data_IF_845977059679
#
_entry.id   IF_845977059679
#
_cell.length_a   1.000
_cell.length_b   1.000
_cell.length_c   1.000
_cell.angle_alpha   90.00
_cell.angle_beta   90.00
_cell.angle_gamma   90.00
#
_symmetry.space_group_name_H-M   'P 1'
#
loop_
_entity.id
_entity.type
_entity.pdbx_description
1 polymer ?
#
# COMPACT_ATOMS: atom_id res chain seq x y z
N UNK A 1 -37.03 6.89 -34.98
CA UNK A 1 -37.52 7.60 -35.95
C UNK A 1 -38.46 6.66 -36.58
N UNK A 2 -38.50 5.36 -36.13
CA UNK A 2 -39.76 3.96 -36.70
C UNK A 2 -40.99 3.87 -36.51
N UNK A 3 -41.74 4.74 -36.32
CA UNK A 3 -43.34 4.64 -35.85
C UNK A 3 -44.57 5.19 -36.44
N UNK A 4 -43.69 6.39 -37.39
CA UNK A 4 -44.21 6.78 -38.65
C UNK A 4 -44.95 6.29 -39.72
N UNK A 5 -43.72 5.08 -40.37
CA UNK A 5 -43.90 4.93 -41.08
C UNK A 5 -45.11 3.82 -41.56
N UNK A 6 -45.21 2.69 -40.33
CA UNK A 6 -47.05 2.22 -40.52
C UNK A 6 -47.89 3.02 -40.26
N UNK A 7 -48.51 4.17 -39.84
CA UNK A 7 -49.55 4.92 -39.75
C UNK A 7 -49.79 5.35 -41.30
N UNK A 8 -48.95 5.56 -42.23
CA UNK A 8 -49.33 5.98 -43.79
C UNK A 8 -49.32 4.96 -44.35
N UNK A 9 -49.13 3.62 -44.25
CA UNK A 9 -49.14 2.48 -45.29
C UNK A 9 -50.66 1.96 -44.86
N UNK A 10 -51.36 2.16 -44.01
CA UNK A 10 -53.14 1.97 -44.00
C UNK A 10 -53.74 2.54 -45.12
N UNK A 11 -53.08 4.41 -45.13
CA UNK A 11 -54.49 4.97 -45.63
C UNK A 11 -54.38 5.01 -47.29
N UNK A 12 -53.87 3.86 -47.90
CA UNK A 12 -53.00 3.93 -49.13
C UNK A 12 -54.10 2.84 -49.96
N UNK A 13 -54.24 1.50 -49.42
CA UNK A 13 -55.10 0.77 -49.74
C UNK A 13 -56.57 0.79 -49.69
N UNK A 14 -57.12 1.57 -49.82
CA UNK A 14 -58.71 2.03 -49.50
C UNK A 14 -59.37 2.53 -50.76
N UNK A 15 -58.31 2.76 -51.89
CA UNK A 15 -58.59 3.70 -53.23
C UNK A 15 -58.62 2.52 -54.43
N UNK A 16 -58.66 1.61 -54.45
CA UNK A 16 -58.83 0.69 -55.24
C UNK A 16 -59.79 -0.81 -55.21
N UNK A 17 -60.99 -0.31 -55.81
CA UNK A 17 -61.88 -1.25 -56.60
C UNK A 17 -62.92 -1.92 -56.12
N UNK A 18 -64.29 -1.77 -56.29
CA UNK A 18 -65.39 -2.49 -56.75
C UNK A 18 -66.32 -2.01 -57.62
N UNK A 19 -66.97 -3.17 -58.94
CA UNK A 19 -68.05 -2.57 -59.88
C UNK A 19 -69.37 -1.90 -59.29
N UNK A 20 -69.79 -0.82 -59.78
CA UNK A 20 -70.99 -0.32 -59.47
C UNK A 20 -72.37 -1.67 -60.17
N UNK A 21 -72.95 -2.31 -59.18
CA UNK A 21 -74.29 -2.90 -59.29
C UNK A 21 -75.74 -1.88 -59.25
N UNK A 22 -76.08 -1.58 -59.86
CA UNK A 22 -76.99 -0.60 -59.74
C UNK A 22 -78.50 -1.14 -58.96
N UNK A 23 -78.87 -0.92 -57.76
CA UNK A 23 -80.17 -1.34 -56.88
C UNK A 23 -80.12 -0.19 -56.02
N UNK A 24 -80.71 1.23 -56.03
CA UNK A 24 -81.30 2.29 -55.09
C UNK A 24 -79.96 2.88 -54.47
N UNK A 25 -79.51 4.43 -54.36
CA UNK A 25 -78.54 4.66 -54.30
C UNK A 25 -78.37 5.49 -52.97
N UNK A 26 -79.52 5.40 -51.95
CA UNK A 26 -79.32 5.78 -50.67
C UNK A 26 -79.52 5.13 -49.72
N UNK A 27 -79.60 4.20 -49.24
CA UNK A 27 -80.57 3.92 -47.64
C UNK A 27 -79.19 2.75 -47.41
N UNK A 28 -78.37 1.61 -48.73
CA UNK A 28 -77.66 0.87 -48.41
C UNK A 28 -76.58 1.25 -47.65
N UNK A 29 -75.81 2.07 -48.39
CA UNK A 29 -74.57 2.76 -48.44
C UNK A 29 -74.45 3.14 -47.07
N UNK A 30 -75.74 4.44 -46.47
CA UNK A 30 -75.94 4.49 -45.12
C UNK A 30 -75.40 3.46 -44.04
N UNK A 31 -76.29 2.98 -44.20
CA UNK A 31 -76.41 1.40 -43.16
C UNK A 31 -75.16 0.71 -43.34
N UNK A 32 -74.36 0.45 -44.23
CA UNK A 32 -73.20 0.04 -44.32
C UNK A 32 -71.85 0.65 -43.83
N UNK A 33 -71.96 2.04 -44.34
CA UNK A 33 -70.90 2.89 -43.35
C UNK A 33 -71.37 2.59 -41.99
N UNK A 34 -72.41 2.62 -41.13
CA UNK A 34 -72.93 2.85 -40.00
C UNK A 34 -72.44 1.43 -39.25
N UNK A 35 -72.71 0.24 -40.33
CA UNK A 35 -72.39 -1.32 -39.50
C UNK A 35 -70.44 -1.14 -40.15
N UNK A 36 -69.71 -0.25 -40.46
CA UNK A 36 -68.28 -0.50 -40.70
C UNK A 36 -67.49 0.48 -39.26
N UNK A 37 -68.53 1.70 -39.20
CA UNK A 37 -67.56 2.36 -37.87
C UNK A 37 -67.81 1.96 -36.75
N UNK A 38 -69.21 1.00 -36.64
CA UNK A 38 -69.70 0.28 -35.62
C UNK A 38 -67.98 -0.87 -35.10
N UNK A 39 -67.96 -1.76 -35.94
CA UNK A 39 -66.66 -2.60 -36.31
C UNK A 39 -65.32 -2.11 -36.10
N UNK A 40 -65.12 -0.84 -36.61
CA UNK A 40 -63.93 -0.03 -36.20
C UNK A 40 -64.06 0.77 -34.41
N UNK A 41 -65.36 0.93 -33.84
CA UNK A 41 -65.33 1.14 -32.69
C UNK A 41 -64.97 0.02 -31.87
N UNK A 42 -65.77 -0.89 -32.08
CA UNK A 42 -65.15 -2.67 -31.15
C UNK A 42 -64.12 -3.43 -31.57
N UNK A 43 -63.35 -2.97 -32.58
CA UNK A 43 -61.60 -2.88 -32.89
C UNK A 43 -61.12 -2.04 -31.82
N UNK A 44 -61.52 -0.86 -32.18
CA UNK A 44 -60.49 0.14 -30.97
C UNK A 44 -60.87 -0.35 -29.73
N UNK A 45 -62.30 -0.68 -29.31
CA UNK A 45 -62.19 -1.12 -27.86
C UNK A 45 -61.32 -2.58 -27.68
N UNK A 46 -61.14 -3.43 -27.91
CA UNK A 46 -60.47 -4.75 -28.16
C UNK A 46 -58.79 -4.20 -28.51
N UNK A 47 -58.17 -3.33 -29.35
CA UNK A 47 -57.07 -2.70 -29.19
C UNK A 47 -56.59 -2.18 -27.60
N UNK A 48 -57.90 -1.05 -27.23
CA UNK A 48 -57.45 -0.40 -25.91
C UNK A 48 -57.41 -1.64 -25.11
N UNK A 49 -58.12 -2.30 -24.91
CA UNK A 49 -58.23 -3.75 -23.70
C UNK A 49 -56.59 -4.35 -24.09
N UNK A 50 -56.25 -4.40 -25.42
CA UNK A 50 -54.71 -5.24 -25.49
C UNK A 50 -53.82 -4.59 -24.81
N UNK A 51 -53.53 -2.97 -24.99
CA UNK A 51 -52.77 -2.28 -24.79
C UNK A 51 -52.53 -1.93 -22.84
N UNK A 52 -53.47 -1.68 -22.34
CA UNK A 52 -53.99 -2.38 -20.93
C UNK A 52 -53.53 -3.46 -20.63
N UNK A 53 -53.35 -4.55 -21.20
CA UNK A 53 -52.85 -5.93 -20.96
C UNK A 53 -51.16 -5.93 -21.25
N UNK A 54 -51.19 -5.36 -22.16
CA UNK A 54 -49.55 -5.05 -22.41
C UNK A 54 -48.50 -4.44 -21.41
N UNK A 55 -49.37 -2.88 -21.07
CA UNK A 55 -49.03 -2.46 -20.24
C UNK A 55 -48.69 -3.24 -18.70
N UNK A 56 -50.02 -3.94 -18.67
CA UNK A 56 -49.04 -4.51 -17.32
C UNK A 56 -48.67 -5.17 -17.09
N UNK A 57 -48.07 -5.65 -18.24
CA UNK A 57 -46.95 -6.91 -18.56
C UNK A 57 -45.56 -6.39 -18.69
N UNK A 58 -45.38 -5.46 -19.51
CA UNK A 58 -44.32 -4.65 -19.06
C UNK A 58 -44.43 -3.70 -18.00
N UNK A 59 -44.75 -3.60 -16.66
CA UNK A 59 -44.79 -3.39 -15.57
C UNK A 59 -43.81 -4.06 -14.72
N UNK A 60 -45.16 -5.99 -14.84
CA UNK A 60 -44.23 -7.08 -14.17
C UNK A 60 -43.01 -7.11 -14.36
N UNK A 61 -42.28 -6.75 -15.91
CA UNK A 61 -40.88 -7.03 -16.24
C UNK A 61 -40.20 -5.84 -15.70
N UNK A 62 -40.82 -4.82 -15.61
CA UNK A 62 -39.67 -3.82 -15.10
C UNK A 62 -39.66 -3.83 -13.54
N UNK A 63 -40.55 -4.56 -12.97
CA UNK A 63 -40.30 -5.11 -11.51
C UNK A 63 -38.81 -6.14 -11.32
N UNK A 64 -38.73 -7.22 -12.85
CA UNK A 64 -37.42 -8.18 -12.55
C UNK A 64 -36.32 -7.16 -12.69
N UNK A 65 -35.96 -5.94 -13.55
CA UNK A 65 -34.62 -5.39 -13.07
C UNK A 65 -33.81 -5.04 -12.22
N UNK A 66 -34.56 -5.03 -10.85
CA UNK A 66 -33.97 -5.23 -10.14
C UNK A 66 -33.43 -6.50 -9.49
N UNK A 67 -33.78 -7.35 -9.99
CA UNK A 67 -33.30 -9.09 -9.76
C UNK A 67 -31.88 -9.09 -10.81
N UNK A 68 -32.31 -8.53 -11.59
CA UNK A 68 -30.82 -9.00 -12.63
C UNK A 68 -30.43 -7.90 -12.34
N UNK A 69 -30.26 -7.03 -12.11
CA UNK A 69 -28.96 -5.64 -11.34
C UNK A 69 -28.58 -6.61 -10.12
N UNK A 70 -29.06 -7.66 -9.47
CA UNK A 70 -28.50 -7.94 -8.18
C UNK A 70 -27.47 -8.98 -9.04
N UNK A 71 -28.14 -10.25 -9.75
CA UNK A 71 -27.28 -11.20 -10.44
C UNK A 71 -25.98 -10.68 -11.20
N UNK A 72 -25.75 -9.22 -11.64
CA UNK A 72 -24.77 -8.99 -12.00
C UNK A 72 -24.10 -8.54 -10.98
N UNK A 73 -24.18 -7.34 -9.60
CA UNK A 73 -23.32 -7.48 -8.83
C UNK A 73 -22.74 -8.49 -8.25
N UNK A 74 -23.91 -9.70 -8.00
CA UNK A 74 -23.30 -10.98 -7.83
C UNK A 74 -22.46 -11.71 -8.48
N UNK A 75 -22.53 -11.45 -9.96
CA UNK A 75 -21.49 -12.19 -10.69
C UNK A 75 -20.17 -11.27 -10.32
N UNK A 76 -20.30 -9.86 -10.32
CA UNK A 76 -18.92 -9.33 -10.13
C UNK A 76 -18.33 -9.36 -9.13
N UNK A 77 -18.71 -9.76 -7.75
CA UNK A 77 -18.42 -10.08 -6.31
C UNK A 77 -17.63 -11.65 -6.51
N UNK A 78 -18.41 -12.84 -7.55
CA UNK A 78 -17.79 -13.92 -7.75
C UNK A 78 -16.32 -13.78 -8.33
N UNK A 79 -16.71 -12.83 -9.66
CA UNK A 79 -15.00 -12.85 -9.93
C UNK A 79 -14.25 -11.75 -9.44
N UNK A 80 -14.40 -10.62 -8.02
CA UNK A 80 -13.52 -10.30 -7.20
C UNK A 80 -12.79 -11.21 -6.65
N UNK A 81 -13.76 -12.20 -5.97
CA UNK A 81 -13.12 -13.55 -5.26
C UNK A 81 -12.26 -14.40 -5.33
N UNK A 82 -13.02 -14.76 -7.31
CA UNK A 82 -11.71 -15.31 -7.77
C UNK A 82 -10.08 -15.22 -8.42
N UNK A 83 -10.51 -13.28 -8.34
CA UNK A 83 -9.30 -12.78 -8.53
C UNK A 83 -8.27 -13.17 -7.15
N UNK A 84 -9.06 -13.10 -5.70
CA UNK A 84 -8.12 -12.85 -4.48
C UNK A 84 -7.74 -14.43 -4.21
N UNK A 85 -8.73 -15.05 -4.36
CA UNK A 85 -8.07 -16.71 -4.33
C UNK A 85 -7.18 -17.08 -5.14
N UNK A 86 -6.60 -16.44 -6.59
CA UNK A 86 -5.64 -16.30 -7.57
C UNK A 86 -4.45 -15.73 -6.29
N UNK A 87 -4.77 -14.78 -6.18
CA UNK A 87 -3.53 -13.80 -5.13
C UNK A 87 -3.14 -14.32 -4.33
N UNK A 88 -4.15 -15.29 -3.10
CA UNK A 88 -3.70 -15.91 -2.27
C UNK A 88 -2.97 -17.26 -2.36
N UNK A 89 -3.54 -18.28 -3.40
CA UNK A 89 -2.51 -19.16 -3.82
C UNK A 89 -1.27 -18.81 -4.41
N UNK A 90 -1.15 -18.25 -5.10
CA UNK A 90 0.48 -17.44 -5.26
C UNK A 90 1.52 -17.02 -4.50
N UNK A 91 0.41 -15.99 -3.51
CA UNK A 91 1.47 -15.95 -2.04
C UNK A 91 1.68 -17.44 -1.43
N UNK A 92 0.86 -18.64 -1.34
CA UNK A 92 1.21 -19.55 -0.59
C UNK A 92 2.37 -20.03 -1.15
N UNK A 93 2.42 -20.31 -2.84
CA UNK A 93 3.42 -20.79 -3.49
C UNK A 93 4.71 -20.22 -3.22
N UNK A 94 4.55 -19.00 -3.51
CA UNK A 94 5.49 -17.64 -2.65
C UNK A 94 6.28 -18.31 -1.35
N UNK A 95 5.61 -18.50 -0.28
CA UNK A 95 5.53 -18.98 0.81
C UNK A 95 6.17 -20.39 0.95
N UNK A 96 5.87 -21.23 0.30
CA UNK A 96 6.23 -22.41 0.42
C UNK A 96 7.87 -22.57 -0.38
N UNK A 97 8.00 -21.56 -0.96
CA UNK A 97 9.31 -21.75 -2.26
C UNK A 97 10.36 -20.75 -1.54
N UNK A 98 10.06 -20.19 -0.41
CA UNK A 98 10.64 -19.35 0.54
C UNK A 98 11.18 -20.35 1.83
N UNK A 99 10.61 -21.37 1.79
CA UNK A 99 11.23 -22.28 3.24
C UNK A 99 12.27 -22.75 3.09
N UNK A 100 13.10 -22.55 3.78
CA UNK A 100 14.85 -22.85 3.81
C UNK A 100 14.71 -24.64 3.64
N UNK A 101 14.93 -25.25 2.85
CA UNK A 101 15.41 -26.77 2.22
C UNK A 101 15.69 -26.93 3.97
N UNK A 102 15.60 -28.30 3.85
CA UNK A 102 15.19 -28.93 5.56
C UNK A 102 16.87 -29.79 5.53
N UNK A 103 18.08 -29.40 4.58
CA UNK A 103 19.35 -29.74 4.65
C UNK A 103 19.99 -28.63 4.96
N UNK A 104 19.28 -27.23 4.75
CA UNK A 104 19.75 -25.96 5.39
C UNK A 104 19.18 -25.94 6.58
N UNK A 105 18.21 -26.48 7.08
CA UNK A 105 18.21 -26.14 8.63
C UNK A 105 18.60 -27.43 9.11
N UNK A 106 19.16 -28.47 8.74
CA UNK A 106 20.15 -29.35 9.37
C UNK A 106 21.52 -28.34 9.35
N UNK A 107 21.81 -28.03 8.42
CA UNK A 107 23.63 -27.78 8.31
C UNK A 107 23.20 -26.39 9.57
N UNK A 108 22.26 -25.38 9.88
CA UNK A 108 22.03 -24.41 10.94
C UNK A 108 22.60 -25.02 12.29
N UNK A 109 21.58 -26.24 12.18
CA UNK A 109 21.51 -26.84 13.83
C UNK A 109 23.36 -27.65 13.81
N UNK A 110 23.74 -28.32 12.79
CA UNK A 110 24.87 -28.50 13.43
C UNK A 110 26.10 -27.47 13.50
N UNK A 111 25.75 -26.47 12.80
CA UNK A 111 26.92 -24.98 13.23
C UNK A 111 26.37 -24.35 14.68
N UNK A 112 25.29 -24.80 15.00
CA UNK A 112 24.73 -23.95 16.27
C UNK A 112 25.38 -25.06 17.09
N UNK A 113 25.07 -26.33 17.03
CA UNK A 113 25.71 -27.28 18.56
C UNK A 113 27.57 -27.12 17.88
N UNK A 114 28.08 -27.13 16.93
CA UNK A 114 29.71 -26.62 17.35
C UNK A 114 30.12 -24.97 17.54
N UNK A 115 29.13 -24.35 17.75
CA UNK A 115 29.30 -22.49 18.64
C UNK A 115 29.12 -23.12 19.89
N UNK A 116 27.93 -23.90 20.10
CA UNK A 116 28.19 -24.15 21.83
C UNK A 116 28.91 -24.81 22.51
N UNK A 117 29.55 -25.76 22.12
CA UNK A 117 30.52 -26.58 22.45
C UNK A 117 32.49 -25.17 22.11
N UNK A 118 32.00 -24.42 21.49
CA UNK A 118 32.83 -23.06 21.30
C UNK A 118 32.80 -22.24 22.23
N UNK A 119 32.02 -21.87 22.79
CA UNK A 119 31.05 -20.81 23.89
C UNK A 119 31.46 -21.73 25.36
N UNK A 120 31.55 -22.84 25.21
CA UNK A 120 32.28 -23.71 26.69
C UNK A 120 33.95 -23.47 26.48
N UNK A 121 34.10 -23.76 25.78
CA UNK A 121 35.94 -23.86 25.47
C UNK A 121 36.08 -22.57 26.00
N UNK A 122 35.14 -21.43 25.33
CA UNK A 122 35.37 -19.85 25.61
C UNK A 122 35.26 -19.54 27.18
N UNK A 123 34.11 -19.82 27.46
CA UNK A 123 33.90 -19.54 28.88
C UNK A 123 34.91 -20.51 29.99
N UNK A 124 35.05 -21.26 29.45
CA UNK A 124 36.46 -22.49 30.68
C UNK A 124 37.71 -21.70 30.24
N UNK A 125 38.23 -20.73 29.01
CA UNK A 125 39.29 -19.97 28.95
C UNK A 125 39.13 -18.42 29.50
N UNK A 126 38.04 -18.09 30.01
CA UNK A 126 37.91 -16.81 30.23
C UNK A 126 37.75 -17.21 31.94
N UNK A 127 37.18 -18.06 32.24
CA UNK A 127 37.82 -18.99 34.09
C UNK A 127 39.24 -19.09 34.20
N UNK A 128 40.23 -19.55 33.21
CA UNK A 128 41.72 -19.85 33.28
C UNK A 128 42.22 -18.94 32.93
N UNK A 129 41.54 -17.68 32.36
CA UNK A 129 42.43 -16.36 32.55
C UNK A 129 42.45 -15.58 33.98
N UNK A 130 41.27 -15.33 34.33
CA UNK A 130 40.62 -14.74 35.69
C UNK A 130 41.61 -15.39 36.71
N UNK A 131 41.68 -16.70 36.94
CA UNK A 131 42.61 -17.58 37.88
C UNK A 131 43.90 -17.10 37.43
N UNK A 132 44.12 -16.04 36.66
CA UNK A 132 45.86 -16.23 35.81
C UNK A 132 45.41 -14.54 36.54
N UNK A 133 44.97 -13.66 36.66
CA UNK A 133 44.86 -12.65 36.83
C UNK A 133 46.02 -11.79 38.08
N UNK A 134 47.23 -11.20 37.75
CA UNK A 134 47.86 -10.59 38.61
C UNK A 134 47.71 -9.41 40.03
N UNK A 135 47.79 -10.04 41.00
CA UNK A 135 47.23 -9.20 42.28
C UNK A 135 47.11 -8.04 42.29
N UNK A 136 45.93 -7.41 42.58
CA UNK A 136 45.89 -5.82 42.75
C UNK A 136 46.60 -4.84 42.47
N UNK A 137 46.86 -4.41 41.45
CA UNK A 137 47.06 -2.87 41.10
C UNK A 137 46.67 -1.46 42.02
N UNK A 138 47.32 -0.44 42.47
CA UNK A 138 46.13 0.51 43.14
C UNK A 138 44.86 1.63 42.42
N UNK A 139 43.72 1.14 43.15
CA UNK A 139 42.62 1.90 42.17
C UNK A 139 42.53 3.32 41.78
N UNK A 140 43.30 3.95 41.72
CA UNK A 140 43.17 5.63 41.14
C UNK A 140 43.56 5.10 39.67
N UNK A 141 44.61 3.93 39.14
CA UNK A 141 45.04 4.18 37.33
C UNK A 141 44.14 3.15 37.01
N UNK A 142 43.26 2.24 37.41
CA UNK A 142 42.02 1.56 36.74
C UNK A 142 41.14 2.57 36.30
N UNK A 143 40.50 3.43 37.15
CA UNK A 143 39.41 4.37 37.53
C UNK A 143 39.82 5.50 35.95
N UNK A 144 41.05 5.82 35.61
CA UNK A 144 41.34 6.19 34.44
C UNK A 144 41.56 5.51 33.04
N UNK A 145 41.86 3.96 33.05
CA UNK A 145 41.75 3.25 32.46
C UNK A 145 40.45 2.96 31.95
N UNK A 146 39.78 2.50 32.35
CA UNK A 146 37.90 2.06 32.62
C UNK A 146 37.44 3.25 31.80
N UNK A 147 37.64 4.63 32.51
CA UNK A 147 36.95 5.70 31.36
C UNK A 147 37.62 6.07 30.02
N UNK A 148 38.64 5.27 30.06
CA UNK A 148 39.77 5.45 28.34
C UNK A 148 39.01 4.37 27.76
N UNK A 149 38.43 3.56 28.21
CA UNK A 149 37.87 2.49 27.51
C UNK A 149 36.59 1.89 26.83
N UNK A 150 35.65 2.47 28.07
CA UNK A 150 34.58 3.11 26.81
C UNK A 150 34.26 3.88 26.21
N UNK A 151 35.16 4.66 26.30
CA UNK A 151 35.29 5.39 24.84
C UNK A 151 35.54 4.98 23.80
N UNK A 152 34.65 4.70 22.71
CA UNK A 152 34.62 4.82 21.69
C UNK A 152 35.56 5.35 20.51
N UNK A 153 37.35 5.27 21.01
CA UNK A 153 38.22 6.26 20.63
C UNK A 153 38.74 6.52 19.10
N UNK A 154 37.54 6.43 18.48
CA UNK A 154 37.53 6.24 16.72
C UNK A 154 37.74 7.53 16.51
N UNK A 155 39.13 8.18 16.54
CA UNK A 155 38.70 9.95 15.96
C UNK A 155 39.32 10.01 14.56
N UNK A 156 38.82 10.80 13.89
CA UNK A 156 39.36 10.65 12.09
C UNK A 156 40.26 11.76 12.03
N UNK A 157 41.03 10.99 10.86
CA UNK A 157 42.42 11.82 10.85
C UNK A 157 42.16 12.71 9.92
N UNK A 158 40.61 13.11 9.19
CA UNK A 158 40.28 13.75 8.20
C UNK A 158 38.65 14.17 8.31
N UNK A 159 38.46 15.41 7.91
CA UNK A 159 37.21 15.74 8.57
C UNK A 159 36.21 14.75 7.21
N UNK A 160 35.33 13.73 8.33
CA UNK A 160 34.26 12.89 7.55
C UNK A 160 33.26 14.39 6.80
N UNK A 161 33.21 13.56 5.64
CA UNK A 161 32.31 14.02 4.62
C UNK A 161 30.70 12.77 4.87
N UNK A 162 30.03 13.29 5.77
CA UNK A 162 28.31 13.03 6.23
C UNK A 162 27.48 12.73 5.10
N UNK A 163 27.85 13.14 3.51
CA UNK A 163 26.61 13.47 2.33
C UNK A 163 26.50 12.23 1.68
N UNK A 164 25.24 11.92 1.54
CA UNK A 164 24.74 10.94 1.01
C UNK A 164 23.31 9.90 1.29
N UNK A 165 23.41 8.90 1.01
CA UNK A 165 22.16 8.39 1.18
C UNK A 165 22.37 7.08 2.52
N UNK A 166 21.66 7.03 3.44
CA UNK A 166 22.24 6.29 4.72
C UNK A 166 20.59 5.52 4.94
N UNK A 167 20.53 4.40 5.81
CA UNK A 167 19.47 3.27 6.35
C UNK A 167 19.51 3.85 7.49
N UNK A 168 18.52 4.20 8.32
CA UNK A 168 18.35 4.91 9.58
C UNK A 168 17.29 3.53 9.99
N UNK A 169 18.25 2.66 11.39
CA UNK A 169 17.14 1.73 11.54
C UNK A 169 16.99 2.25 13.14
N UNK A 170 15.67 2.53 13.73
CA UNK A 170 15.21 2.44 14.66
C UNK A 170 15.24 1.49 15.59
N UNK A 171 15.42 1.40 17.48
CA UNK A 171 15.32 1.11 18.08
C UNK A 171 14.05 -0.55 18.18
N UNK A 172 13.08 -0.22 17.84
CA UNK A 172 11.98 -0.99 17.31
C UNK A 172 11.88 -1.70 16.09
N UNK A 173 12.89 -1.23 15.46
CA UNK A 173 13.48 -2.33 14.27
C UNK A 173 12.91 -1.34 13.00
N UNK A 174 12.38 -0.18 13.11
CA UNK A 174 12.00 0.49 11.88
C UNK A 174 12.98 0.86 11.07
N UNK A 175 12.98 0.59 9.61
CA UNK A 175 14.07 1.17 9.20
C UNK A 175 13.72 1.82 7.87
N UNK A 176 14.35 2.94 7.81
CA UNK A 176 14.23 4.04 6.92
C UNK A 176 15.18 5.14 6.05
N UNK A 177 15.73 4.62 4.65
CA UNK A 177 16.35 5.79 4.10
C UNK A 177 16.00 7.40 4.39
N UNK A 178 17.23 7.65 4.64
CA UNK A 178 17.53 9.43 5.46
C UNK A 178 18.43 9.66 4.01
N UNK A 179 18.51 10.93 3.64
CA UNK A 179 19.71 11.60 2.75
C UNK A 179 20.39 12.59 3.53
N UNK A 180 21.70 12.62 3.76
CA UNK A 180 21.87 13.76 4.25
C UNK A 180 23.07 14.45 3.26
N UNK A 181 22.21 15.78 3.24
CA UNK A 181 23.21 16.74 2.50
C UNK A 181 23.55 17.77 3.11
N UNK A 182 25.05 17.82 2.33
CA UNK A 182 25.74 19.18 2.75
C UNK A 182 25.24 20.54 2.78
N UNK A 183 24.97 21.15 3.76
CA UNK A 183 24.81 22.72 3.84
C UNK A 183 25.27 23.78 3.72
N UNK A 184 26.00 23.84 5.02
CA UNK A 184 26.93 25.04 4.87
C UNK A 184 28.31 24.46 5.76
N UNK A 185 29.32 25.47 6.30
CA UNK A 185 30.59 24.93 6.49
C UNK A 185 30.51 24.07 7.55
N UNK A 186 30.88 22.33 7.55
CA UNK A 186 30.39 21.58 8.47
C UNK A 186 29.03 21.57 9.59
N UNK A 187 28.20 21.58 8.27
CA UNK A 187 26.88 21.53 8.58
C UNK A 187 26.06 20.57 7.77
N UNK A 188 25.14 19.88 8.04
CA UNK A 188 24.86 18.78 7.35
C UNK A 188 23.31 18.71 7.59
N UNK A 189 22.44 18.54 6.55
CA UNK A 189 20.72 18.63 7.02
C UNK A 189 20.42 17.11 6.93
N UNK A 190 20.08 16.62 7.54
CA UNK A 190 19.55 15.52 7.37
C UNK A 190 17.69 15.32 6.93
N UNK A 191 17.46 14.98 5.49
CA UNK A 191 16.37 15.14 5.29
C UNK A 191 15.50 13.85 5.14
N UNK A 192 14.16 13.89 5.49
CA UNK A 192 13.24 12.83 5.55
C UNK A 192 11.89 13.42 6.02
N UNK A 193 10.84 13.49 5.80
CA UNK A 193 8.92 13.99 5.78
C UNK A 193 8.77 12.86 6.90
N UNK A 194 8.77 13.87 8.02
CA UNK A 194 7.88 13.68 8.88
C UNK A 194 8.87 12.67 10.21
N UNK A 195 10.01 13.05 10.19
CA UNK A 195 10.93 12.30 10.81
C UNK A 195 11.31 13.22 12.00
N UNK A 196 11.39 13.01 13.57
CA UNK A 196 11.22 13.73 14.64
C UNK A 196 12.77 14.56 14.24
N UNK A 197 13.47 13.87 14.20
CA UNK A 197 15.56 13.85 14.16
C UNK A 197 15.29 14.20 12.95
N UNK A 198 14.71 15.18 11.63
CA UNK A 198 15.08 16.10 11.06
C UNK A 198 15.15 17.48 11.13
N UNK A 199 16.70 17.42 10.02
CA UNK A 199 16.54 19.31 10.78
C UNK A 199 18.49 19.04 10.13
N UNK A 200 19.07 20.72 10.38
CA UNK A 200 20.22 20.94 10.27
C UNK A 200 21.26 20.28 11.34
N UNK A 201 22.02 19.71 11.14
CA UNK A 201 23.67 19.29 11.99
C UNK A 201 24.73 20.16 11.89
N UNK A 202 25.24 20.20 13.39
CA UNK A 202 26.84 20.55 12.95
C UNK A 202 27.42 19.64 13.27
N UNK A 203 28.71 19.80 12.31
CA UNK A 203 29.67 18.70 12.43
C UNK A 203 30.52 19.29 13.44
N UNK A 204 31.54 18.21 14.21
CA UNK A 204 32.38 18.42 15.39
C UNK A 204 32.83 16.77 15.36
N UNK A 205 34.10 16.96 14.31
CA UNK A 205 34.88 15.83 14.27
C UNK A 205 34.19 14.29 13.76
N UNK A 206 34.22 13.78 15.27
CA UNK A 206 33.10 12.69 14.75
C UNK A 206 31.68 12.77 15.35
N UNK A 207 30.94 13.97 15.71
CA UNK A 207 29.81 13.87 16.40
C UNK A 207 28.82 15.33 15.17
N UNK A 208 27.44 14.67 15.00
CA UNK A 208 26.81 15.57 14.45
C UNK A 208 25.93 15.84 15.77
N UNK A 209 25.67 16.91 16.24
CA UNK A 209 24.50 17.95 16.92
C UNK A 209 23.92 18.68 16.18
N UNK A 210 22.44 18.18 16.73
CA UNK A 210 21.24 19.20 16.17
C UNK A 210 21.63 20.78 16.64
N UNK A 211 21.19 21.50 15.46
CA UNK A 211 21.36 22.91 15.51
C UNK A 211 19.90 23.58 15.13
N UNK A 212 19.65 23.34 13.72
CA UNK A 212 17.97 23.58 13.79
C UNK A 212 17.38 22.65 13.40
N UNK A 213 16.58 21.77 14.28
CA UNK A 213 15.59 20.83 14.01
C UNK A 213 14.29 21.65 13.49
N UNK A 214 13.92 20.44 12.20
CA UNK A 214 12.76 21.17 11.60
C UNK A 214 11.11 21.08 12.22
N UNK A 215 11.07 20.60 13.75
CA UNK A 215 10.72 20.72 14.87
C UNK A 215 11.11 21.26 16.00
N UNK A 216 11.00 22.79 16.11
CA UNK A 216 11.84 23.40 17.21
C UNK A 216 11.95 23.01 18.30
N UNK A 217 10.79 22.47 19.09
CA UNK A 217 10.67 21.74 20.08
C UNK A 217 11.66 20.54 19.86
N UNK A 218 12.15 19.87 19.13
CA UNK A 218 13.03 18.57 19.41
C UNK A 218 14.54 19.13 19.06
N UNK A 219 15.10 19.85 20.13
CA UNK A 219 16.54 19.53 20.22
C UNK A 219 17.11 19.10 21.09
N UNK A 220 18.36 18.60 20.55
CA UNK A 220 19.23 17.48 21.43
C UNK A 220 19.85 16.56 21.13
N UNK A 221 19.35 16.32 20.01
CA UNK A 221 19.62 15.03 18.96
C UNK A 221 21.32 14.98 18.57
N UNK A 222 22.08 14.00 19.13
CA UNK A 222 23.70 13.88 18.78
C UNK A 222 23.50 12.85 18.26
N UNK A 223 24.29 12.42 16.93
CA UNK A 223 24.77 11.64 16.26
C UNK A 223 26.24 11.31 16.78
N UNK A 224 26.75 10.20 17.17
CA UNK A 224 28.30 9.97 17.20
C UNK A 224 28.85 8.88 15.92
N UNK A 225 29.60 8.97 15.16
CA UNK A 225 30.31 8.24 14.11
C UNK A 225 30.93 7.14 14.81
N UNK A 226 30.50 5.93 14.62
CA UNK A 226 31.21 4.71 14.90
C UNK A 226 32.60 4.42 14.12
N UNK A 227 32.46 4.57 13.14
CA UNK A 227 33.28 4.71 11.79
C UNK A 227 33.01 5.55 10.78
N UNK A 228 33.19 5.64 8.80
CA UNK A 228 32.88 6.31 8.28
C UNK A 228 31.51 5.97 7.71
N UNK A 229 31.09 5.21 7.82
CA UNK A 229 29.69 4.50 7.36
C UNK A 229 28.53 4.12 8.44
N UNK A 230 29.03 4.51 9.64
CA UNK A 230 28.01 4.09 10.87
C UNK A 230 27.76 5.09 11.62
N UNK A 231 26.99 5.88 11.90
CA UNK A 231 26.34 6.53 13.47
C UNK A 231 25.53 5.68 14.35
N UNK A 232 25.33 6.04 15.87
CA UNK A 232 24.83 6.27 15.97
C UNK A 232 24.04 7.26 17.23
N UNK A 233 22.79 6.86 17.37
CA UNK A 233 21.99 7.98 18.07
C UNK A 233 23.08 8.29 19.88
N UNK A 234 23.22 9.28 20.29
CA UNK A 234 23.63 9.16 21.52
C UNK A 234 23.17 9.76 22.48
N UNK A 235 22.16 11.35 21.54
CA UNK A 235 21.86 12.19 22.31
C UNK A 235 20.56 12.28 21.75
N UNK A 236 19.37 12.44 22.89
CA UNK A 236 18.29 13.00 22.31
C UNK A 236 17.37 14.10 23.45
N UNK A 237 16.11 14.80 22.93
CA UNK A 237 15.57 15.99 23.64
C UNK A 237 14.87 14.86 25.06
N UNK A 238 14.59 15.38 26.00
CA UNK A 238 14.07 14.86 27.33
C UNK A 238 12.50 14.03 26.47
N UNK A 239 12.77 12.75 27.12
CA UNK A 239 11.64 11.21 26.39
C UNK A 239 10.12 12.18 26.51
N UNK A 240 9.74 13.47 27.28
CA UNK A 240 8.74 13.41 27.00
C UNK A 240 8.46 14.59 25.75
N UNK A 241 9.19 15.34 25.55
CA UNK A 241 9.27 15.43 24.20
C UNK A 241 9.12 15.31 23.03
N UNK A 242 9.62 14.11 22.58
CA UNK A 242 9.42 12.79 21.44
C UNK A 242 8.92 12.08 21.51
N UNK A 243 8.23 11.78 22.78
CA UNK A 243 6.94 10.88 23.26
C UNK A 243 6.95 8.92 22.78
N UNK A 244 8.80 8.85 22.37
CA UNK A 244 9.34 7.75 22.46
C UNK A 244 10.94 8.08 23.02
N UNK A 245 12.12 6.88 23.26
CA UNK A 245 13.55 6.98 22.95
C UNK A 245 13.81 6.18 21.80
N UNK A 246 14.68 7.23 20.77
CA UNK A 246 15.54 7.08 19.86
C UNK A 246 17.02 6.48 20.55
N UNK A 247 17.22 6.73 21.37
CA UNK A 247 18.33 6.46 21.69
C UNK A 247 18.96 5.09 21.39
N UNK A 248 20.20 4.76 20.66
CA UNK A 248 20.77 3.48 20.53
C UNK A 248 20.06 3.62 18.82
N UNK A 249 19.55 4.39 18.06
CA UNK A 249 19.09 4.38 16.74
C UNK A 249 20.29 4.95 15.62
N UNK A 250 20.27 3.55 14.57
CA UNK A 250 21.83 3.66 13.33
C UNK A 250 21.58 4.24 13.01
N UNK A 251 22.48 4.69 11.97
CA UNK A 251 22.64 5.46 10.26
C UNK A 251 23.56 4.43 9.86
N UNK A 252 23.55 3.80 8.69
CA UNK A 252 24.15 2.85 7.87
C UNK A 252 24.61 3.73 6.80
N UNK A 253 25.49 3.85 6.18
CA UNK A 253 25.63 4.42 4.95
C UNK A 253 25.10 3.44 3.55
N UNK A 254 24.51 3.67 2.90
CA UNK A 254 24.60 3.09 1.48
C UNK A 254 25.24 3.03 0.65
N UNK A 255 25.62 2.47 0.10
CA UNK A 255 26.82 1.85 -1.15
C UNK A 255 25.42 2.26 -2.08
N UNK A 256 25.80 3.30 -2.97
CA UNK A 256 24.34 3.53 -4.25
C UNK A 256 24.41 1.97 -5.04
N UNK A 257 23.49 1.49 -5.82
CA UNK A 257 23.92 0.57 -6.45
C UNK A 257 23.96 1.34 -7.84
N UNK A 258 24.90 0.97 -8.56
CA UNK A 258 25.66 1.43 -9.74
C UNK A 258 24.07 1.14 -10.50
N UNK A 259 23.61 2.28 -10.84
CA UNK A 259 22.40 2.15 -12.03
C UNK A 259 23.30 1.51 -13.19
N UNK A 260 23.20 0.71 -13.28
CA UNK A 260 23.21 -0.43 -14.56
C UNK A 260 22.07 0.64 -15.80
N UNK A 261 22.87 0.93 -16.65
CA UNK A 261 22.36 1.63 -18.21
C UNK A 261 21.91 0.75 -18.79
#
# INVERSE_FOLDING_TARGET
>A
MSRYLFAVACSALLLAGAPLRAEEPGEGLIDGLISEIRELQDSLKTLAAQVDKNAAVIDRTADERPQLKMMAELAERLQQLGARIDRNSAMIERVAESRPPKEALIGLMERLEKLEVQVDRNAASIDQADALKPQKKPKAEIAKQEEASLALNWKPAEPIDYSGVWLMTLPLGAEHEVMIKAAEKDQFKLIRPRLNMAGVYQADGGTLKIVRPDDKRLTGFVWTAVNRNTLVLTGEPPTARTGSSYLGATLTRQVEPTKTK
#
